data_IF_815739097004
#
_entry.id   IF_815739097004
#
_cell.length_a   1.000
_cell.length_b   1.000
_cell.length_c   1.000
_cell.angle_alpha   90.00
_cell.angle_beta   90.00
_cell.angle_gamma   90.00
#
_symmetry.space_group_name_H-M   'P 1'
#
loop_
_entity.id
_entity.type
_entity.pdbx_description
1 polymer ?
#
# COMPACT_ATOMS: atom_id res chain seq x y z
N UNK A 1 -6.96 -3.30 -18.93
CA UNK A 1 -5.85 -2.90 -17.85
C UNK A 1 -5.96 -4.68 -17.34
N UNK A 2 -5.08 -5.30 -17.38
CA UNK A 2 -4.70 -6.84 -16.76
C UNK A 2 -4.91 -6.71 -15.21
N UNK A 3 -5.64 -7.31 -14.34
CA UNK A 3 -5.76 -6.87 -13.01
C UNK A 3 -5.32 -8.32 -12.55
N UNK A 4 -3.81 -8.25 -12.38
CA UNK A 4 -3.33 -9.51 -11.51
C UNK A 4 -3.24 -9.52 -10.25
N UNK A 5 -4.43 -10.25 -9.39
CA UNK A 5 -4.49 -10.45 -8.34
C UNK A 5 -3.87 -11.74 -7.79
N UNK A 6 -2.25 -11.82 -7.42
CA UNK A 6 -1.81 -12.79 -6.73
C UNK A 6 -2.16 -12.75 -4.91
N UNK A 7 -1.82 -14.28 -4.42
CA UNK A 7 -1.46 -14.44 -3.22
C UNK A 7 -0.40 -13.92 -2.71
N UNK A 8 -0.09 -13.06 -1.50
CA UNK A 8 0.96 -13.65 -1.11
C UNK A 8 1.32 -14.96 -0.41
N UNK A 9 2.29 -15.51 -0.62
CA UNK A 9 2.74 -16.81 -0.93
C UNK A 9 3.83 -17.18 0.60
N UNK A 10 3.84 -16.49 1.58
CA UNK A 10 4.48 -15.64 2.58
C UNK A 10 3.41 -17.48 3.50
N UNK A 11 4.18 -17.88 4.49
CA UNK A 11 3.55 -18.50 5.70
C UNK A 11 3.39 -17.70 6.75
N UNK A 12 4.48 -16.68 6.78
CA UNK A 12 4.78 -16.27 8.41
C UNK A 12 4.60 -14.38 8.19
N UNK A 13 4.44 -13.69 9.26
CA UNK A 13 4.52 -12.46 9.04
C UNK A 13 6.63 -12.01 8.80
N UNK A 14 7.53 -12.37 9.08
CA UNK A 14 8.58 -12.31 8.22
C UNK A 14 9.06 -12.09 6.84
N UNK A 15 8.37 -13.45 6.84
CA UNK A 15 8.50 -13.66 5.00
C UNK A 15 7.48 -13.00 4.32
N UNK A 16 6.34 -12.30 4.98
CA UNK A 16 5.43 -11.01 4.71
C UNK A 16 6.44 -9.57 4.58
N UNK A 17 6.81 -9.48 5.65
CA UNK A 17 7.55 -8.20 5.13
C UNK A 17 8.79 -8.41 4.06
N UNK A 18 9.74 -9.13 4.08
CA UNK A 18 10.60 -9.80 2.95
C UNK A 18 10.07 -9.57 1.60
N UNK A 19 8.73 -10.38 1.26
CA UNK A 19 7.75 -10.47 -0.09
C UNK A 19 7.61 -8.87 -0.29
N UNK A 20 6.96 -8.22 1.09
CA UNK A 20 6.72 -6.76 0.58
C UNK A 20 8.07 -5.58 0.34
N UNK A 21 9.10 -6.34 0.46
CA UNK A 21 10.72 -5.80 0.05
C UNK A 21 10.53 -5.76 -1.27
N UNK A 22 10.72 -7.22 -1.76
CA UNK A 22 11.05 -7.93 -2.98
C UNK A 22 9.84 -6.95 -3.79
N UNK A 23 8.78 -7.15 -3.57
CA UNK A 23 7.44 -6.43 -4.46
C UNK A 23 7.99 -4.62 -4.55
N UNK A 24 8.07 -4.20 -3.78
CA UNK A 24 8.43 -2.52 -4.13
C UNK A 24 10.36 -2.01 -4.30
N UNK A 25 10.89 -3.48 -5.12
CA UNK A 25 12.29 -2.78 -4.66
C UNK A 25 11.98 -2.57 -6.68
N UNK A 26 12.40 -1.67 -7.02
CA UNK A 26 13.17 -1.44 -8.31
C UNK A 26 11.91 -0.78 -9.25
N UNK A 27 10.90 -0.83 -8.47
CA UNK A 27 9.37 0.05 -9.48
C UNK A 27 9.53 1.25 -9.80
N UNK A 28 8.81 1.64 -10.68
CA UNK A 28 8.56 2.82 -12.16
C UNK A 28 8.15 3.72 -10.58
N UNK A 29 8.01 4.99 -11.13
CA UNK A 29 7.59 5.98 -10.19
C UNK A 29 6.44 5.66 -11.26
N UNK A 30 5.18 6.01 -9.72
CA UNK A 30 3.37 6.17 -9.96
C UNK A 30 3.24 4.44 -10.14
N UNK A 31 3.89 3.48 -9.83
CA UNK A 31 3.77 2.28 -9.56
C UNK A 31 2.83 2.11 -7.85
N UNK A 32 2.28 1.59 -8.00
CA UNK A 32 0.91 1.16 -6.62
C UNK A 32 0.69 -0.02 -6.45
N UNK A 33 0.30 -0.51 -5.04
CA UNK A 33 0.99 -1.98 -4.61
C UNK A 33 -0.01 -1.76 -3.18
N UNK A 34 -1.23 -2.57 -3.51
CA UNK A 34 -2.33 -2.75 -2.15
C UNK A 34 -1.97 -3.71 -1.60
N UNK A 35 -2.43 -3.76 -0.25
CA UNK A 35 -2.60 -4.78 0.61
C UNK A 35 -4.06 -4.64 1.18
N UNK A 36 -4.99 -5.71 1.41
CA UNK A 36 -6.22 -5.50 1.79
C UNK A 36 -6.92 -6.71 2.35
N UNK A 37 -7.71 -7.62 2.77
CA UNK A 37 -8.24 -8.63 3.17
C UNK A 37 -8.88 -9.24 1.70
N UNK A 38 -8.17 -10.87 1.34
CA UNK A 38 -8.37 -11.17 0.55
C UNK A 38 -10.05 -11.13 -0.70
N UNK A 39 -10.66 -11.73 0.30
CA UNK A 39 -12.32 -12.27 0.25
C UNK A 39 -12.96 -10.95 0.17
N UNK A 40 -12.42 -9.60 -0.08
CA UNK A 40 -13.40 -8.26 0.14
C UNK A 40 -13.83 -8.08 -1.62
N UNK A 41 -14.73 -8.21 -1.43
CA UNK A 41 -15.44 -8.11 -3.09
C UNK A 41 -15.88 -6.18 -3.29
N UNK A 42 -16.24 -5.73 -4.51
CA UNK A 42 -16.67 -4.73 -4.21
C UNK A 42 -17.89 -4.64 -3.66
N UNK A 43 -17.95 -3.28 -2.66
CA UNK A 43 -18.75 -3.24 -1.83
C UNK A 43 -20.17 -2.96 -2.20
N UNK A 44 -20.67 -3.84 -2.12
CA UNK A 44 -22.03 -4.39 -1.80
C UNK A 44 -22.67 -3.81 -0.54
N UNK A 45 -23.04 -2.47 -0.29
CA UNK A 45 -24.18 -2.23 0.53
C UNK A 45 -24.36 -2.97 2.10
N UNK A 46 -22.91 -3.42 2.29
CA UNK A 46 -22.95 -3.64 3.91
C UNK A 46 -22.67 -3.13 4.98
N UNK A 47 -23.41 -2.71 5.94
CA UNK A 47 -22.95 -2.07 7.10
C UNK A 47 -21.45 -2.46 7.75
N UNK A 48 -20.54 -2.15 8.04
CA UNK A 48 -19.50 -1.75 8.94
C UNK A 48 -18.96 -2.63 9.10
N UNK A 49 -18.46 -3.85 7.90
CA UNK A 49 -17.27 -4.70 7.76
C UNK A 49 -15.73 -3.36 7.63
N UNK A 50 -15.09 -3.86 9.22
CA UNK A 50 -13.79 -2.98 9.22
C UNK A 50 -12.38 -3.46 8.21
N UNK A 51 -12.32 -3.13 7.37
CA UNK A 51 -11.69 -3.31 6.33
C UNK A 51 -10.17 -2.84 6.29
N UNK A 52 -9.14 -3.57 6.90
CA UNK A 52 -7.92 -3.27 7.21
C UNK A 52 -6.96 -3.08 5.67
N UNK A 53 -6.96 -1.69 5.25
CA UNK A 53 -6.24 -1.81 3.91
C UNK A 53 -4.91 -1.08 3.95
N UNK A 54 -3.67 -1.12 3.48
CA UNK A 54 -2.51 -0.67 3.01
C UNK A 54 -2.15 -0.20 1.66
N UNK A 55 -1.87 0.66 1.22
CA UNK A 55 -1.27 0.94 -0.39
C UNK A 55 -0.51 1.67 0.22
N UNK A 56 0.89 1.43 -1.06
CA UNK A 56 2.18 1.84 -1.20
C UNK A 56 2.21 2.56 -2.32
N UNK A 57 2.44 3.71 -2.73
CA UNK A 57 2.52 4.11 -3.85
C UNK A 57 4.05 5.07 -4.60
N UNK A 58 4.53 4.41 -5.18
CA UNK A 58 5.87 4.58 -5.59
C UNK A 58 5.97 6.78 -6.32
N UNK A 59 7.25 7.43 -5.66
CA UNK A 59 7.05 8.92 -6.05
C UNK A 59 8.43 8.46 -6.40
N UNK A 60 8.46 9.72 -6.88
CA UNK A 60 9.95 10.71 -7.80
C UNK A 60 11.02 9.97 -6.86
N UNK A 61 12.31 10.18 -7.03
CA UNK A 61 13.75 9.76 -6.13
C UNK A 61 13.20 8.89 -5.05
N UNK A 62 12.76 7.88 -5.69
CA UNK A 62 12.83 6.29 -4.79
C UNK A 62 11.72 6.71 -3.35
N UNK A 63 11.10 7.70 -3.54
CA UNK A 63 10.20 8.00 -1.81
C UNK A 63 8.94 7.35 -2.52
N UNK A 64 8.41 6.52 -1.45
CA UNK A 64 7.11 5.65 -0.96
C UNK A 64 6.63 6.31 -0.08
N UNK A 65 4.90 6.66 -0.30
CA UNK A 65 4.32 6.90 0.42
C UNK A 65 3.75 5.59 0.77
N UNK A 66 3.39 5.76 1.69
CA UNK A 66 2.24 4.16 2.98
C UNK A 66 1.76 5.04 3.41
N UNK A 67 0.34 4.49 3.10
CA UNK A 67 -0.99 5.15 3.82
C UNK A 67 -1.67 3.97 4.31
N UNK A 68 -2.26 4.17 5.39
CA UNK A 68 -3.53 2.61 5.74
C UNK A 68 -4.68 3.73 6.43
N UNK A 69 -5.23 2.35 6.40
CA UNK A 69 -6.87 2.65 6.55
C UNK A 69 -7.70 1.50 6.88
N UNK A 70 -9.09 1.92 7.75
CA UNK A 70 -9.83 0.84 8.75
C UNK A 70 -10.81 0.66 7.50
N UNK A 71 -10.37 1.34 6.31
CA UNK A 71 -11.64 1.47 5.09
C UNK A 71 -11.23 1.15 3.55
N UNK A 72 -12.05 0.96 2.70
CA UNK A 72 -11.31 0.76 1.27
C UNK A 72 -10.47 2.40 0.90
N UNK A 73 -9.29 2.26 0.72
CA UNK A 73 -8.49 3.41 0.23
C UNK A 73 -9.07 3.44 -1.48
N UNK A 74 -9.16 4.77 -1.39
CA UNK A 74 -8.68 4.76 -3.35
C UNK A 74 -7.82 5.44 -3.74
N UNK A 75 -7.48 4.82 -5.40
CA UNK A 75 -6.06 4.72 -5.54
C UNK A 75 -5.92 6.16 -5.84
N UNK A 76 -4.95 6.72 -5.31
CA UNK A 76 -4.12 8.30 -5.78
C UNK A 76 -4.16 8.68 -7.25
N UNK A 77 -4.33 9.32 -7.91
CA UNK A 77 -3.68 10.13 -8.68
C UNK A 77 -3.42 11.30 -8.75
N UNK A 78 -1.97 11.73 -7.99
CA UNK A 78 -1.15 12.75 -7.66
C UNK A 78 -0.83 13.44 -8.90
N UNK A 79 -1.58 14.71 -8.44
CA UNK A 79 -1.14 15.47 -9.66
C UNK A 79 -0.17 16.16 -9.90
N UNK A 80 0.74 16.84 -8.61
CA UNK A 80 2.00 17.34 -8.74
C UNK A 80 2.31 17.06 -6.92
N UNK A 81 3.87 17.09 -6.79
CA UNK A 81 3.93 17.32 -5.40
C UNK A 81 5.47 17.18 -5.67
N UNK A 82 6.18 18.28 -5.02
CA UNK A 82 7.71 17.84 -4.33
C UNK A 82 7.97 17.48 -3.26
N UNK A 83 9.11 16.25 -3.68
CA UNK A 83 10.03 15.68 -3.00
C UNK A 83 10.53 16.21 -1.38
N UNK A 84 10.93 17.27 -2.18
CA UNK A 84 12.04 17.84 -1.01
C UNK A 84 11.23 18.38 -0.23
N UNK A 85 9.72 18.56 -0.27
CA UNK A 85 8.81 19.25 0.68
C UNK A 85 8.40 17.94 2.06
N UNK A 86 8.73 17.00 1.54
CA UNK A 86 7.70 15.69 2.31
C UNK A 86 8.47 15.80 3.67
N UNK A 87 7.79 15.60 4.67
CA UNK A 87 8.68 15.21 6.09
C UNK A 87 8.95 13.47 6.03
N UNK A 88 10.41 12.92 5.53
CA UNK A 88 10.40 12.17 5.43
C UNK A 88 10.36 10.76 6.91
N UNK A 89 10.02 9.59 6.92
CA UNK A 89 10.46 8.92 8.54
C UNK A 89 9.68 9.74 9.30
N UNK A 90 8.74 9.89 9.13
CA UNK A 90 7.91 10.88 10.33
C UNK A 90 6.38 10.30 10.05
N UNK A 91 5.70 9.55 10.83
CA UNK A 91 3.65 9.51 11.26
C UNK A 91 3.36 10.54 10.44
N UNK A 92 2.56 10.49 9.85
CA UNK A 92 1.63 11.68 9.99
C UNK A 92 -0.09 11.36 9.90
N UNK A 93 -0.95 11.81 11.16
CA UNK A 93 -2.17 11.98 11.26
C UNK A 93 -2.74 12.83 10.43
N UNK A 94 -3.96 11.91 9.92
CA UNK A 94 -4.71 12.67 8.23
C UNK A 94 -4.78 14.45 8.51
N UNK A 95 -4.61 14.55 7.46
CA UNK A 95 -5.37 16.35 6.69
C UNK A 95 -5.43 16.36 5.22
N UNK A 96 -4.57 15.23 4.24
CA UNK A 96 -4.49 15.22 3.26
C UNK A 96 -5.58 14.14 2.50
N UNK A 97 -5.76 13.17 3.26
CA UNK A 97 -6.75 11.71 2.57
C UNK A 97 -7.41 11.23 3.34
N UNK A 98 -8.91 12.14 2.61
CA UNK A 98 -9.95 11.66 3.52
C UNK A 98 -10.28 10.35 3.90
N UNK A 99 -9.91 9.50 3.29
CA UNK A 99 -10.07 7.78 3.21
C UNK A 99 -8.90 6.89 3.98
N UNK A 100 -7.68 8.04 4.47
CA UNK A 100 -6.81 7.15 5.14
C UNK A 100 -6.65 7.20 6.50
N UNK A 101 -7.79 6.68 7.04
CA UNK A 101 -7.95 6.53 8.93
C UNK A 101 -6.86 6.55 9.73
N UNK A 102 -5.75 5.53 9.15
CA UNK A 102 -4.66 4.95 10.38
C UNK A 102 -3.47 6.01 9.66
N UNK A 103 -3.44 7.22 9.39
CA UNK A 103 -2.39 7.77 8.85
C UNK A 103 -1.54 7.06 7.80
N UNK A 104 -0.29 8.09 7.49
CA UNK A 104 0.73 7.98 6.21
C UNK A 104 2.46 8.46 6.48
N UNK A 105 3.03 8.11 5.82
CA UNK A 105 4.23 8.52 5.84
C UNK A 105 5.14 8.03 4.36
N UNK A 106 5.86 9.00 4.50
CA UNK A 106 6.81 9.28 3.26
C UNK A 106 8.24 8.45 3.40
N UNK A 107 8.49 7.74 3.10
CA UNK A 107 10.14 7.14 3.43
C UNK A 107 10.95 6.71 2.02
N UNK A 108 12.74 6.71 1.88
CA UNK A 108 13.28 5.78 1.08
C UNK A 108 13.47 4.78 1.81
N UNK A 109 12.97 4.32 2.55
CA UNK A 109 13.76 3.01 3.72
C UNK A 109 12.43 1.97 2.90
N UNK A 110 12.82 0.81 2.03
CA UNK A 110 11.76 0.28 1.89
C UNK A 110 11.27 -0.92 2.92
N UNK A 111 12.36 -0.91 3.79
CA UNK A 111 12.26 -1.73 4.89
C UNK A 111 11.53 -1.24 6.01
N UNK A 112 11.41 0.00 6.02
CA UNK A 112 10.77 0.73 6.96
C UNK A 112 9.18 0.73 6.61
N UNK A 113 8.63 1.03 5.03
CA UNK A 113 7.57 0.85 4.71
C UNK A 113 7.24 -0.73 4.47
N UNK A 114 7.96 -1.86 4.49
CA UNK A 114 7.20 -3.01 4.73
C UNK A 114 6.93 -3.53 6.14
N UNK A 115 8.07 -3.45 7.41
CA UNK A 115 7.52 -3.53 8.61
C UNK A 115 6.71 -2.30 8.90
N UNK A 116 6.11 -1.04 8.80
CA UNK A 116 5.24 -0.78 9.09
C UNK A 116 3.93 -0.91 8.25
N UNK A 117 3.76 -1.67 7.17
CA UNK A 117 3.08 -3.09 6.61
C UNK A 117 1.96 -3.97 7.04
N UNK A 118 3.27 -4.62 7.43
CA UNK A 118 3.26 -5.76 8.40
C UNK A 118 2.94 -5.77 10.10
N UNK A 119 3.66 -5.25 10.07
CA UNK A 119 3.42 -4.64 11.97
C UNK A 119 2.05 -3.98 12.13
N UNK A 120 1.18 -3.25 11.01
CA UNK A 120 -0.17 -3.09 10.95
C UNK A 120 -1.19 -4.50 10.49
N UNK A 121 -0.61 -4.97 9.94
CA UNK A 121 -1.56 -6.40 9.73
C UNK A 121 -1.63 -7.00 10.82
N UNK A 122 -0.19 -7.38 11.23
CA UNK A 122 -0.51 -7.96 12.84
C UNK A 122 -0.97 -7.62 13.54
N UNK A 123 -0.86 -6.29 13.93
CA UNK A 123 -1.75 -5.87 15.11
C UNK A 123 -3.32 -5.41 15.07
N UNK A 124 -3.76 -5.21 13.61
CA UNK A 124 -5.14 -5.23 14.09
C UNK A 124 -5.82 -6.12 14.31
N UNK A 125 -5.33 -7.35 14.03
CA UNK A 125 -6.17 -8.49 14.76
C UNK A 125 -7.49 -9.34 14.01
N UNK A 126 -7.57 -8.54 12.62
CA UNK A 126 -8.71 -9.01 12.05
C UNK A 126 -8.44 -9.58 11.12
N UNK A 127 -7.06 -10.66 10.66
CA UNK A 127 -6.31 -11.08 9.62
C UNK A 127 -5.39 -12.28 10.43
N UNK A 128 -6.03 -13.13 10.70
CA UNK A 128 -5.54 -14.38 11.57
C UNK A 128 -4.08 -14.67 11.13
N UNK A 129 -3.80 -14.57 9.69
CA UNK A 129 -2.33 -15.06 9.18
C UNK A 129 -2.28 -14.25 7.88
N UNK A 130 -0.85 -14.17 7.34
CA UNK A 130 -0.60 -13.55 5.71
C UNK A 130 -1.45 -13.93 4.11
N UNK A 131 -1.65 -15.27 4.87
CA UNK A 131 -2.44 -15.86 3.55
C UNK A 131 -3.35 -15.52 3.16
N UNK A 132 -4.37 -14.45 4.17
CA UNK A 132 -6.05 -14.23 3.98
C UNK A 132 -5.77 -12.59 3.43
N UNK A 133 -4.38 -12.23 3.30
CA UNK A 133 -4.12 -10.82 2.95
C UNK A 133 -4.06 -11.59 1.06
N UNK A 134 -5.00 -10.26 0.21
CA UNK A 134 -5.31 -9.68 -0.93
C UNK A 134 -3.99 -8.67 -0.89
N UNK A 135 -3.40 -8.99 -2.18
CA UNK A 135 -2.42 -8.01 -3.28
C UNK A 135 -3.31 -7.71 -4.33
N UNK A 136 -3.41 -6.20 -4.78
CA UNK A 136 -3.61 -5.56 -5.95
C UNK A 136 -2.33 -5.02 -6.68
N UNK A 137 -1.83 -4.53 -7.83
CA UNK A 137 -0.68 -4.31 -8.29
C UNK A 137 -1.28 -3.42 -9.34
N UNK A 138 -0.90 -1.63 -9.53
CA UNK A 138 -0.81 -0.98 -10.71
C UNK A 138 0.33 -0.51 -11.40
N UNK A 139 0.71 -0.34 -12.36
CA UNK A 139 1.77 0.20 -13.42
C UNK A 139 1.18 1.61 -13.83
N UNK A 140 2.58 2.57 -13.80
CA UNK A 140 1.70 3.80 -14.39
C UNK A 140 1.53 3.70 -16.16
N UNK A 141 0.97 4.28 -16.55
CA UNK A 141 0.14 4.13 -18.37
C UNK A 141 1.72 5.07 -18.39
N UNK A 142 2.01 4.02 -19.52
CA UNK A 142 2.99 5.44 -20.50
C UNK A 142 2.83 5.77 -21.33
N UNK A 143 2.90 6.84 -22.08
CA UNK A 143 2.27 7.94 -22.94
C UNK A 143 2.58 7.01 -24.20
N UNK A 144 4.23 6.82 -24.57
CA UNK A 144 4.95 6.74 -25.36
C UNK A 144 5.84 5.37 -25.24
N UNK A 145 5.97 4.02 -26.04
CA UNK A 145 6.88 2.86 -25.56
C UNK A 145 7.94 3.42 -25.95
N UNK A 146 8.81 2.84 -24.74
CA UNK A 146 10.29 3.52 -24.76
C UNK A 146 11.24 3.25 -26.24
N UNK A 147 11.70 4.25 -26.68
CA UNK A 147 12.24 4.25 -28.16
C UNK A 147 13.68 3.26 -28.25
#
# INVERSE_FOLDING_TARGET
>A
MARETDSASTHDWPGMTDWIVESLSDQPTGFVFELGPRDYGPAEDDEGIEAINAQVQVLRDGVLLLRRSRTVLYRLFLGDYRVADLPLNRWLDGEHFDDCTDGYIFSRDVNLIAEAMTAWFRHCGLVESPQLIGCDYEFPDVLLPEG
#
